data_IF_412337038093
#
_entry.id   IF_412337038093
#
_cell.length_a   1.000
_cell.length_b   1.000
_cell.length_c   1.000
_cell.angle_alpha   90.00
_cell.angle_beta   90.00
_cell.angle_gamma   90.00
#
_symmetry.space_group_name_H-M   'P 1'
#
loop_
_entity.id
_entity.type
_entity.pdbx_description
1 polymer ?
#
# COMPACT_ATOMS: atom_id res chain seq x y z
N UNK A 1 9.34 2.62 5.79
CA UNK A 1 9.48 1.43 5.26
C UNK A 1 9.24 1.09 3.75
N UNK A 2 8.86 2.18 3.21
CA UNK A 2 9.33 3.06 1.61
C UNK A 2 9.85 4.25 2.02
N UNK A 3 10.95 4.02 0.59
CA UNK A 3 11.73 5.32 0.16
C UNK A 3 11.08 6.53 0.41
N UNK A 4 11.76 7.68 0.67
CA UNK A 4 11.32 9.08 0.98
C UNK A 4 10.48 9.50 -0.14
N UNK A 5 10.97 9.30 -1.33
CA UNK A 5 10.30 9.75 -2.55
C UNK A 5 9.20 9.31 -2.78
N UNK A 6 8.33 8.19 -2.02
CA UNK A 6 7.28 7.05 -2.80
C UNK A 6 6.11 7.93 -2.64
N UNK A 7 6.12 9.12 -1.74
CA UNK A 7 5.41 9.80 -1.59
C UNK A 7 3.82 9.35 -0.15
N UNK A 8 4.37 7.85 0.11
CA UNK A 8 3.85 7.34 1.29
C UNK A 8 4.21 8.28 2.91
N UNK A 9 2.86 8.25 3.46
CA UNK A 9 2.50 9.14 4.76
C UNK A 9 2.52 7.63 5.69
N UNK A 10 3.08 7.47 7.31
CA UNK A 10 2.89 6.95 8.27
C UNK A 10 1.40 6.98 8.63
N UNK A 11 0.60 6.18 8.59
CA UNK A 11 -0.44 6.11 9.04
C UNK A 11 -0.58 5.51 11.01
N UNK A 12 -1.29 6.05 11.73
CA UNK A 12 -1.06 5.73 13.05
C UNK A 12 -2.55 4.78 13.07
N UNK A 13 -2.31 3.41 13.87
CA UNK A 13 -3.01 2.68 13.95
C UNK A 13 -4.22 3.19 14.23
N UNK A 14 -4.43 3.96 15.02
CA UNK A 14 -5.59 4.61 15.62
C UNK A 14 -6.29 5.34 15.06
N UNK A 15 -5.73 5.97 13.41
CA UNK A 15 -6.40 6.09 12.14
C UNK A 15 -6.73 5.51 11.01
N UNK A 16 -6.90 4.08 11.71
CA UNK A 16 -6.84 3.01 10.55
C UNK A 16 -8.23 1.72 12.00
N UNK A 17 -8.72 2.40 12.35
CA UNK A 17 -9.67 1.58 13.39
C UNK A 17 -10.81 0.93 12.64
N UNK A 18 -11.86 1.94 11.40
CA UNK A 18 -13.00 1.84 10.86
C UNK A 18 -12.46 1.64 9.82
N UNK A 19 -13.48 0.12 8.89
CA UNK A 19 -13.71 -0.56 7.93
C UNK A 19 -13.40 0.91 6.79
N UNK A 20 -13.85 2.02 6.51
CA UNK A 20 -13.67 3.11 5.69
C UNK A 20 -12.43 3.37 5.76
N UNK A 21 -11.74 3.62 7.43
CA UNK A 21 -10.41 4.30 7.12
C UNK A 21 -9.03 2.98 6.65
N UNK A 22 -9.40 1.90 7.21
CA UNK A 22 -8.65 0.76 6.30
C UNK A 22 -8.45 0.35 5.13
N UNK A 23 -9.92 0.91 4.34
CA UNK A 23 -9.91 1.07 2.68
C UNK A 23 -9.08 2.34 2.51
N UNK A 24 -9.48 3.31 3.06
CA UNK A 24 -8.63 4.73 2.43
C UNK A 24 -7.24 4.09 2.63
N UNK A 25 -6.72 4.10 3.29
CA UNK A 25 -5.55 3.78 3.73
C UNK A 25 -4.53 2.35 2.79
N UNK A 26 -5.44 1.58 2.46
CA UNK A 26 -5.20 0.51 1.80
C UNK A 26 -4.58 1.17 0.21
N UNK A 27 -5.83 1.65 0.14
CA UNK A 27 -6.25 2.70 -1.66
C UNK A 27 -4.97 3.24 -1.78
N UNK A 28 -4.63 4.19 -0.80
CA UNK A 28 -3.15 5.29 -0.45
C UNK A 28 -2.17 4.35 -0.75
N UNK A 29 -2.16 3.19 -0.14
CA UNK A 29 -0.86 2.56 -0.34
C UNK A 29 -0.90 1.47 -1.38
N UNK A 30 -1.45 1.01 -2.26
CA UNK A 30 -1.23 0.97 -3.89
C UNK A 30 -1.09 1.84 -4.96
N UNK A 31 -1.45 3.47 -4.76
CA UNK A 31 -1.27 3.76 -5.55
C UNK A 31 0.17 4.61 -5.37
N UNK A 32 1.15 4.52 -4.10
CA UNK A 32 2.27 4.70 -4.10
C UNK A 32 3.14 3.52 -4.43
N UNK A 33 2.53 2.18 -4.19
CA UNK A 33 3.73 1.14 -4.80
C UNK A 33 3.00 1.04 -6.32
N UNK A 34 2.55 1.66 -6.84
CA UNK A 34 2.04 0.99 -8.41
C UNK A 34 3.45 1.42 -9.59
N UNK A 35 3.49 0.02 -10.25
CA UNK A 35 4.64 0.53 -11.32
C UNK A 35 4.45 1.64 -11.87
N UNK A 36 3.73 2.26 -12.25
CA UNK A 36 3.75 3.54 -13.57
C UNK A 36 3.65 4.70 -12.59
N UNK A 37 3.47 4.51 -11.26
CA UNK A 37 3.81 5.68 -10.12
C UNK A 37 5.46 5.59 -10.22
N UNK A 38 5.82 4.54 -9.94
CA UNK A 38 7.12 4.05 -9.87
C UNK A 38 8.08 4.78 -11.33
N UNK A 39 7.50 4.23 -11.80
CA UNK A 39 8.37 4.84 -13.64
C UNK A 39 7.84 6.13 -13.77
N UNK A 40 7.43 6.65 -13.40
CA UNK A 40 6.97 8.44 -13.63
C UNK A 40 8.61 9.07 -12.30
N UNK A 41 8.29 8.15 -11.41
CA UNK A 41 9.44 9.33 -10.17
C UNK A 41 10.66 8.83 -10.62
N UNK A 42 11.24 7.67 -11.85
CA UNK A 42 12.55 7.65 -11.82
C UNK A 42 13.04 5.96 -11.03
N UNK A 43 11.79 5.12 -10.53
CA UNK A 43 12.21 4.82 -9.33
C UNK A 43 13.10 3.49 -9.79
N UNK A 44 14.28 3.06 -8.93
CA UNK A 44 15.42 2.48 -9.09
C UNK A 44 15.06 0.51 -9.14
N UNK A 45 15.92 -0.02 -10.08
CA UNK A 45 15.77 -1.45 -9.89
C UNK A 45 15.42 -2.11 -8.50
N UNK A 46 16.02 -1.63 -7.84
CA UNK A 46 15.53 -2.23 -6.13
C UNK A 46 14.45 -1.72 -5.98
N UNK A 47 13.96 -0.62 -5.78
CA UNK A 47 12.56 -0.09 -5.57
C UNK A 47 11.71 -0.35 -6.54
N UNK A 48 11.34 -0.70 -7.27
CA UNK A 48 10.31 -1.80 -8.48
C UNK A 48 10.29 -2.71 -7.90
N UNK A 49 11.38 -3.71 -7.46
CA UNK A 49 11.08 -4.91 -6.49
C UNK A 49 10.49 -5.25 -5.58
N UNK A 50 10.74 -3.59 -4.51
CA UNK A 50 10.42 -3.94 -3.26
C UNK A 50 9.02 -3.55 -3.18
N UNK A 51 8.28 -2.77 -4.42
CA UNK A 51 7.27 -2.29 -4.28
C UNK A 51 6.53 -3.66 -4.92
N UNK A 52 6.88 -4.40 -5.81
CA UNK A 52 6.11 -5.67 -6.05
C UNK A 52 6.08 -6.12 -5.05
N UNK A 53 7.02 -7.04 -4.12
CA UNK A 53 7.04 -7.97 -3.13
C UNK A 53 5.88 -7.00 -1.85
N UNK A 54 5.81 -6.13 -2.04
CA UNK A 54 4.32 -4.98 -0.54
C UNK A 54 2.91 -5.26 -1.23
N UNK A 55 3.40 -5.13 -2.73
CA UNK A 55 1.82 -4.64 -3.42
C UNK A 55 1.32 -5.98 -3.28
N UNK A 56 2.09 -7.13 -3.42
CA UNK A 56 1.52 -8.42 -3.04
C UNK A 56 0.64 -8.97 -1.86
N UNK A 57 1.86 -8.52 -1.04
CA UNK A 57 1.43 -9.21 0.22
C UNK A 57 0.42 -7.80 1.16
N UNK A 58 0.17 -6.76 0.37
CA UNK A 58 -1.29 -5.96 0.52
C UNK A 58 -2.37 -6.34 -0.40
N UNK A 59 -2.57 -7.04 -1.25
CA UNK A 59 -3.63 -7.40 -1.97
C UNK A 59 -3.87 -8.43 -1.45
N UNK A 60 -3.03 -9.69 -0.77
CA UNK A 60 -3.13 -10.45 0.47
C UNK A 60 -4.18 -10.47 0.79
N UNK A 61 -3.44 -9.53 1.81
CA UNK A 61 -3.86 -9.02 3.34
C UNK A 61 -5.61 -8.09 3.45
N UNK A 62 -5.61 -7.66 2.11
CA UNK A 62 -6.59 -6.88 1.61
C UNK A 62 -8.00 -7.77 1.35
N UNK A 63 -7.92 -8.80 0.78
CA UNK A 63 -8.62 -9.88 0.51
C UNK A 63 -8.80 -10.74 1.12
N UNK A 64 -8.22 -11.08 2.31
CA UNK A 64 -8.80 -11.56 3.68
C UNK A 64 -9.52 -10.28 4.58
N UNK A 65 -9.18 -9.16 4.27
CA UNK A 65 -9.76 -8.44 5.53
C UNK A 65 -11.33 -8.01 4.90
N UNK A 66 -11.11 -8.57 3.94
CA UNK A 66 -12.59 -7.93 3.03
C UNK A 66 -13.48 -9.54 3.22
N UNK A 67 -12.90 -10.73 3.71
CA UNK A 67 -13.46 -12.00 3.55
C UNK A 67 -13.73 -12.16 5.18
N UNK A 68 -13.16 -11.43 6.17
CA UNK A 68 -13.32 -11.13 7.29
C UNK A 68 -14.77 -10.23 7.64
N UNK A 69 -13.93 -9.04 6.70
CA UNK A 69 -15.17 -8.14 7.20
C UNK A 69 -16.78 -8.47 6.61
N UNK A 70 -16.89 -9.55 5.59
CA UNK A 70 -18.33 -10.23 5.28
C UNK A 70 -19.04 -11.17 6.54
N UNK A 71 -18.92 -10.68 7.59
CA UNK A 71 -19.99 -11.61 8.57
C UNK A 71 -20.69 -10.61 9.01
#
# INVERSE_FOLDING_TARGET
>A
ILWPESGWKPVPLVDIVEGTAVRRAYQKAMLCLHPDKLQQKGGTIPQKYTAEQIFDILQDAWTNFNNVASF
#
